data_IF_007452020926
#
_entry.id   IF_007452020926
#
_cell.length_a   1.000
_cell.length_b   1.000
_cell.length_c   1.000
_cell.angle_alpha   90.00
_cell.angle_beta   90.00
_cell.angle_gamma   90.00
#
_symmetry.space_group_name_H-M   'P 1'
#
loop_
_entity.id
_entity.type
_entity.pdbx_description
1 polymer ?
#
# COMPACT_ATOMS: atom_id res chain seq x y z
N UNK A 1 -13.25 12.15 -6.41
CA UNK A 1 -11.84 11.65 -6.08
C UNK A 1 -10.86 11.50 -7.18
N UNK A 2 -10.21 12.23 -7.27
CA UNK A 2 -9.21 12.05 -8.43
C UNK A 2 -7.25 11.11 -8.20
N UNK A 3 -7.78 10.40 -9.06
CA UNK A 3 -6.30 9.61 -9.12
C UNK A 3 -5.30 9.68 -9.76
N UNK A 4 -4.12 9.77 -8.79
CA UNK A 4 -3.00 10.27 -9.86
C UNK A 4 -1.79 9.31 -9.58
N UNK A 5 -1.16 8.82 -10.50
CA UNK A 5 0.00 7.34 -10.42
C UNK A 5 1.15 8.14 -10.94
N UNK A 6 2.45 7.65 -10.37
CA UNK A 6 3.86 7.71 -11.07
C UNK A 6 5.17 7.71 -10.24
N UNK A 7 6.12 7.40 -10.95
CA UNK A 7 7.48 7.57 -10.34
C UNK A 7 7.92 8.68 -9.63
N UNK A 8 8.84 9.39 -8.30
CA UNK A 8 8.78 10.39 -8.16
C UNK A 8 9.49 11.40 -8.96
N UNK A 9 9.78 11.14 -10.29
CA UNK A 9 10.26 12.10 -11.34
C UNK A 9 9.01 13.02 -12.28
N UNK A 10 7.84 12.09 -12.15
CA UNK A 10 6.91 12.11 -12.95
C UNK A 10 5.92 12.83 -11.85
N UNK A 11 5.84 12.86 -10.57
CA UNK A 11 4.79 13.42 -9.62
C UNK A 11 5.69 14.89 -9.03
N UNK A 12 4.81 15.85 -8.69
CA UNK A 12 5.03 17.27 -8.81
C UNK A 12 5.90 16.91 -7.03
N UNK A 13 7.28 17.68 -7.23
CA UNK A 13 7.40 17.76 -5.70
C UNK A 13 6.63 18.28 -4.69
N UNK A 14 5.34 18.94 -4.82
CA UNK A 14 4.51 19.27 -3.84
C UNK A 14 3.75 18.51 -3.34
N UNK A 15 3.06 17.47 -4.08
CA UNK A 15 2.42 16.45 -4.20
C UNK A 15 3.30 15.35 -3.50
N UNK A 16 4.28 15.02 -3.70
CA UNK A 16 5.00 13.91 -2.83
C UNK A 16 5.45 14.31 -1.67
N UNK A 17 5.45 15.70 -0.98
CA UNK A 17 5.80 16.34 0.44
C UNK A 17 4.54 16.24 1.08
N UNK A 18 3.01 16.44 0.11
CA UNK A 18 1.78 15.71 0.65
C UNK A 18 1.71 14.41 1.19
N UNK A 19 2.05 13.90 0.22
CA UNK A 19 2.09 12.36 0.56
C UNK A 19 2.70 12.20 1.59
N UNK A 20 3.83 12.24 1.75
CA UNK A 20 4.82 11.64 2.88
C UNK A 20 4.35 12.42 4.06
N UNK A 21 3.57 13.14 4.48
CA UNK A 21 3.21 14.01 5.30
C UNK A 21 1.38 13.39 5.44
N UNK A 22 0.94 12.51 4.54
CA UNK A 22 -0.13 12.21 4.73
C UNK A 22 0.31 10.67 5.40
N UNK A 23 1.45 10.18 4.90
CA UNK A 23 1.67 8.49 5.56
C UNK A 23 2.35 8.89 6.69
N UNK A 24 3.05 9.84 7.23
CA UNK A 24 3.08 9.96 8.39
C UNK A 24 1.94 9.94 9.71
N UNK A 25 0.67 10.68 8.97
CA UNK A 25 0.00 11.03 10.01
C UNK A 25 -0.81 9.63 10.24
N UNK A 26 -0.81 8.99 8.90
CA UNK A 26 -1.60 7.60 8.70
C UNK A 26 -0.99 6.50 9.90
N UNK A 27 0.15 6.28 8.85
CA UNK A 27 1.19 5.61 9.90
C UNK A 27 1.58 5.57 11.16
N UNK A 28 2.06 6.55 11.50
CA UNK A 28 2.83 6.66 12.58
C UNK A 28 2.09 7.25 13.54
N UNK A 29 1.02 8.49 13.38
CA UNK A 29 0.27 9.00 14.48
C UNK A 29 -1.33 8.57 14.50
N UNK A 30 -1.49 7.99 13.65
CA UNK A 30 -2.51 7.41 13.56
C UNK A 30 -2.60 5.68 14.09
N UNK A 31 -2.16 5.12 13.18
CA UNK A 31 -1.93 3.73 13.31
C UNK A 31 -1.01 3.20 14.85
N UNK A 32 -0.11 4.49 15.12
CA UNK A 32 1.27 4.25 15.91
C UNK A 32 2.31 3.42 15.78
N UNK A 33 2.52 3.14 14.38
CA UNK A 33 3.61 2.72 13.96
C UNK A 33 5.14 2.56 14.18
N UNK A 34 6.04 2.74 14.54
CA UNK A 34 7.50 2.66 15.19
C UNK A 34 8.06 3.05 14.00
N UNK A 35 8.20 4.13 13.22
CA UNK A 35 8.99 4.17 11.86
C UNK A 35 9.69 5.57 12.42
N UNK A 36 11.31 4.99 12.02
CA UNK A 36 11.99 6.66 11.85
C UNK A 36 11.59 7.26 11.16
N UNK A 37 11.11 8.95 11.59
CA UNK A 37 10.76 9.58 10.22
C UNK A 37 11.39 10.56 10.91
N UNK A 38 11.77 11.74 9.43
CA UNK A 38 12.11 13.16 9.54
C UNK A 38 11.24 14.51 9.49
N UNK A 39 10.97 15.16 9.65
CA UNK A 39 10.25 16.23 9.77
C UNK A 39 8.88 15.88 9.55
N UNK A 40 8.02 15.24 10.08
CA UNK A 40 7.22 14.04 9.91
C UNK A 40 6.46 13.98 8.57
N UNK A 41 8.32 13.35 7.93
CA UNK A 41 7.92 12.96 6.61
C UNK A 41 7.59 11.48 7.18
N UNK A 42 7.13 10.41 6.39
CA UNK A 42 6.80 9.07 6.23
C UNK A 42 7.79 8.78 4.57
N UNK A 43 8.79 8.32 4.45
CA UNK A 43 9.92 7.72 3.39
C UNK A 43 10.46 6.53 4.39
N UNK A 44 10.74 5.35 3.83
CA UNK A 44 11.80 4.61 3.51
C UNK A 44 12.67 3.90 3.01
N UNK A 45 13.42 3.19 3.15
CA UNK A 45 14.29 2.83 2.19
C UNK A 45 13.88 2.04 0.70
N UNK A 46 12.22 1.92 0.70
CA UNK A 46 11.83 1.77 -0.23
C UNK A 46 10.98 2.45 -1.11
N UNK A 47 11.69 3.95 -0.96
CA UNK A 47 11.29 5.07 -1.58
C UNK A 47 12.32 5.69 -2.70
N UNK A 48 12.74 5.21 -3.94
CA UNK A 48 13.25 4.78 -4.48
C UNK A 48 12.80 5.44 -5.51
N UNK A 49 13.50 5.93 -6.70
CA UNK A 49 13.78 6.56 -7.80
C UNK A 49 12.71 5.51 -8.91
N UNK A 50 12.57 4.43 -8.69
CA UNK A 50 11.54 3.26 -9.02
C UNK A 50 10.06 2.94 -8.53
N UNK A 51 10.10 3.69 -7.65
CA UNK A 51 8.69 3.32 -6.83
C UNK A 51 7.70 4.23 -7.73
N UNK A 52 6.34 3.72 -7.81
CA UNK A 52 5.45 3.77 -8.61
C UNK A 52 4.25 3.80 -7.18
N UNK A 53 3.76 5.57 -7.14
CA UNK A 53 3.13 6.05 -5.67
C UNK A 53 1.63 5.65 -6.70
N UNK A 54 0.54 5.46 -6.17
CA UNK A 54 -0.60 5.83 -6.52
C UNK A 54 -1.57 6.68 -5.50
N UNK A 55 -1.77 7.54 -5.60
CA UNK A 55 -2.41 8.93 -5.07
C UNK A 55 -4.06 9.28 -5.10
N UNK A 56 -4.72 8.74 -3.88
CA UNK A 56 -5.87 9.51 -4.47
C UNK A 56 -6.45 11.05 -3.48
N UNK A 57 -6.85 11.67 -4.61
CA UNK A 57 -6.53 13.43 -3.87
C UNK A 57 -8.75 13.68 -3.54
N UNK A 58 -9.00 14.33 -2.79
CA UNK A 58 -10.60 15.16 -2.97
C UNK A 58 -10.26 16.31 -3.70
N UNK A 59 -11.72 16.74 -3.69
CA UNK A 59 -12.13 17.88 -4.50
C UNK A 59 -11.37 19.08 -4.26
N UNK A 60 -10.22 19.45 -2.74
CA UNK A 60 -9.41 20.42 -1.82
C UNK A 60 -8.17 20.28 -2.57
N UNK A 61 -8.03 18.79 -3.21
CA UNK A 61 -6.43 18.29 -3.49
C UNK A 61 -5.92 18.23 -2.38
N UNK A 62 -6.70 17.63 -1.51
CA UNK A 62 -5.79 16.87 -0.30
C UNK A 62 -5.49 15.89 -0.36
N UNK A 63 -4.49 14.97 -0.08
CA UNK A 63 -4.37 13.35 0.04
C UNK A 63 -5.26 12.83 0.88
N UNK A 64 -5.86 12.18 0.79
CA UNK A 64 -7.01 11.31 1.43
C UNK A 64 -6.79 9.56 0.84
N UNK A 65 -5.71 9.23 0.26
CA UNK A 65 -5.56 7.74 0.06
C UNK A 65 -3.94 7.75 -0.67
N UNK A 66 -3.18 6.60 -0.34
CA UNK A 66 -1.88 6.40 -1.32
C UNK A 66 -1.84 4.57 -1.41
N UNK A 67 -1.56 4.42 -1.91
CA UNK A 67 -0.43 2.77 -2.39
C UNK A 67 0.92 2.88 -2.69
N UNK A 68 1.48 2.38 -2.68
CA UNK A 68 3.01 2.13 -3.04
C UNK A 68 2.94 0.55 -4.10
N UNK A 69 3.82 0.38 -5.07
CA UNK A 69 3.90 -0.11 -5.73
C UNK A 69 5.34 -0.26 -6.60
N UNK A 70 5.95 -1.32 -5.58
CA UNK A 70 7.53 -1.67 -5.76
C UNK A 70 7.66 -3.07 -6.77
N UNK A 71 8.53 -3.31 -7.76
CA UNK A 71 8.93 -4.35 -8.45
C UNK A 71 9.59 -5.40 -7.77
N UNK A 72 9.13 -7.14 -7.58
CA UNK A 72 9.97 -8.09 -7.26
C UNK A 72 11.25 -8.28 -7.47
N UNK A 73 11.51 -7.67 -8.66
CA UNK A 73 13.32 -8.24 -9.39
C UNK A 73 13.97 -6.94 -8.44
N UNK A 74 14.00 -6.60 -7.41
CA UNK A 74 14.59 -5.35 -6.35
C UNK A 74 14.04 -5.56 -4.90
N UNK A 75 14.42 -5.40 -3.80
CA UNK A 75 14.44 -5.34 -2.68
C UNK A 75 13.11 -4.97 -2.71
N UNK A 76 12.29 -5.24 -1.84
CA UNK A 76 10.73 -5.03 -1.51
C UNK A 76 10.20 -5.66 0.27
N UNK A 77 9.34 -4.89 0.80
CA UNK A 77 9.28 -4.72 1.96
C UNK A 77 8.83 -6.55 2.49
N UNK A 78 8.06 -7.32 1.95
CA UNK A 78 8.18 -8.49 2.10
C UNK A 78 9.63 -9.61 2.41
N UNK A 79 10.42 -9.19 1.00
CA UNK A 79 11.54 -9.48 1.09
C UNK A 79 12.44 -9.16 2.18
N UNK A 80 12.43 -8.20 2.46
CA UNK A 80 13.34 -7.65 3.44
C UNK A 80 13.01 -7.73 4.67
N UNK A 81 11.81 -7.53 4.86
CA UNK A 81 11.54 -7.19 6.46
C UNK A 81 10.51 -8.23 6.98
N UNK A 82 9.57 -8.90 6.15
CA UNK A 82 9.02 -9.93 6.67
C UNK A 82 9.07 -11.39 5.69
N UNK A 83 10.11 -11.70 5.24
CA UNK A 83 10.06 -13.04 4.88
C UNK A 83 10.01 -14.26 5.47
N UNK A 84 9.48 -13.95 6.88
CA UNK A 84 8.79 -15.11 7.93
C UNK A 84 7.64 -15.30 7.49
N UNK A 85 7.04 -14.26 7.06
CA UNK A 85 5.32 -14.83 6.55
C UNK A 85 5.06 -15.27 5.40
N UNK A 86 6.53 -15.78 4.67
CA UNK A 86 6.58 -17.14 3.32
C UNK A 86 6.63 -18.16 4.16
N UNK A 87 6.57 -18.27 5.63
CA UNK A 87 7.07 -19.87 6.33
C UNK A 87 8.09 -20.67 4.78
N UNK A 88 9.44 -20.06 5.24
CA UNK A 88 10.28 -21.22 4.63
C UNK A 88 10.37 -21.06 3.17
N UNK A 89 9.41 -20.24 2.46
CA UNK A 89 8.78 -20.17 0.91
C UNK A 89 10.34 -19.43 0.72
N UNK A 90 10.65 -18.74 -0.82
CA UNK A 90 11.65 -17.72 -1.23
C UNK A 90 10.20 -16.70 -1.37
N UNK A 91 10.73 -15.94 -1.24
CA UNK A 91 10.17 -14.33 -1.54
C UNK A 91 10.11 -14.11 -3.11
N UNK A 92 8.90 -14.19 -4.06
CA UNK A 92 8.45 -14.08 -5.41
C UNK A 92 9.33 -13.15 -5.57
N UNK A 93 10.60 -13.56 -6.78
CA UNK A 93 11.22 -12.46 -7.96
C UNK A 93 11.18 -12.35 -9.31
N UNK A 94 9.93 -11.49 -9.56
CA UNK A 94 9.45 -12.01 -11.18
C UNK A 94 9.10 -10.55 -11.56
N UNK A 95 9.28 -10.18 -12.77
CA UNK A 95 8.75 -8.61 -13.58
C UNK A 95 7.24 -8.27 -13.61
N UNK A 96 6.97 -9.83 -13.83
CA UNK A 96 5.06 -9.91 -13.53
C UNK A 96 4.43 -9.77 -12.10
N UNK A 97 5.32 -9.54 -11.26
CA UNK A 97 5.00 -9.81 -9.66
C UNK A 97 5.26 -8.13 -9.08
N UNK A 98 4.46 -7.57 -8.49
CA UNK A 98 4.67 -6.19 -7.52
C UNK A 98 4.77 -6.54 -6.71
N UNK A 99 4.96 -5.38 -5.43
CA UNK A 99 4.66 -5.38 -4.15
C UNK A 99 3.49 -4.03 -4.29
N UNK A 100 2.32 -4.49 -3.34
CA UNK A 100 1.44 -3.16 -3.20
C UNK A 100 1.70 -3.21 -1.34
N UNK A 101 2.70 -2.52 -1.04
CA UNK A 101 2.46 -1.78 0.20
C UNK A 101 1.93 0.22 0.37
N UNK A 102 2.66 0.42 1.69
CA UNK A 102 1.40 1.82 2.12
C UNK A 102 0.10 1.29 1.40
N UNK A 103 -0.69 0.70 1.62
CA UNK A 103 -2.13 0.77 1.20
C UNK A 103 -3.06 1.39 2.28
N UNK A 104 -3.49 3.07 2.01
CA UNK A 104 -4.53 3.20 3.01
C UNK A 104 -5.22 4.47 2.80
N UNK A 105 -6.61 4.55 2.95
CA UNK A 105 -7.29 5.79 2.12
C UNK A 105 -8.03 6.39 3.72
N UNK A 106 -7.48 7.17 4.23
CA UNK A 106 -8.16 7.88 5.24
C UNK A 106 -8.70 9.30 4.73
N UNK A 107 -9.65 9.95 4.69
CA UNK A 107 -9.98 11.13 4.59
C UNK A 107 -9.89 12.19 6.30
N UNK A 108 -9.22 12.62 6.36
CA UNK A 108 -8.81 13.63 7.46
C UNK A 108 -9.69 15.02 7.98
N UNK A 109 -10.24 15.16 6.52
CA UNK A 109 -10.82 16.61 6.46
C UNK A 109 -12.50 16.23 6.63
N UNK A 110 -12.67 14.83 6.15
CA UNK A 110 -14.49 14.56 5.90
C UNK A 110 -15.13 14.08 7.32
N UNK A 111 -16.41 14.40 7.44
CA UNK A 111 -17.37 13.77 8.21
C UNK A 111 -17.23 12.69 8.46
N UNK A 112 -16.67 11.34 7.49
CA UNK A 112 -17.05 10.06 7.15
C UNK A 112 -16.30 9.39 8.64
N UNK A 113 -16.64 8.76 9.54
CA UNK A 113 -16.28 7.64 10.70
C UNK A 113 -14.84 6.93 10.71
N UNK A 114 -14.49 6.65 11.81
CA UNK A 114 -13.20 5.84 12.50
C UNK A 114 -12.31 5.63 11.42
N UNK A 115 -10.79 5.94 11.26
CA UNK A 115 -10.06 4.95 10.30
C UNK A 115 -9.93 3.67 10.26
N UNK A 116 -10.93 3.03 11.29
CA UNK A 116 -10.53 1.53 11.53
C UNK A 116 -12.21 0.74 9.85
N UNK A 117 -13.12 2.16 10.04
CA UNK A 117 -14.46 1.20 9.11
C UNK A 117 -14.06 1.87 7.77
N UNK A 118 -12.84 2.70 7.34
CA UNK A 118 -12.51 2.71 6.24
C UNK A 118 -12.04 1.50 5.23
N UNK A 119 -12.29 0.50 5.83
CA UNK A 119 -11.87 -1.17 4.58
C UNK A 119 -13.03 -0.99 3.75
N UNK A 120 -14.23 -0.26 3.52
CA UNK A 120 -15.27 -0.46 3.23
C UNK A 120 -15.56 0.95 1.88
N UNK A 121 -14.98 2.14 2.19
CA UNK A 121 -15.18 3.44 1.46
C UNK A 121 -14.70 3.18 0.08
N UNK A 122 -15.90 3.47 -0.71
CA UNK A 122 -15.44 4.02 -2.26
C UNK A 122 -13.95 4.54 -2.52
N UNK A 123 -13.70 5.45 -1.98
CA UNK A 123 -12.01 5.35 -1.69
C UNK A 123 -10.97 4.52 -2.13
N UNK A 124 -11.59 3.25 -0.85
CA UNK A 124 -10.27 2.48 -0.63
C UNK A 124 -10.52 2.10 -1.88
N UNK A 125 -11.74 1.15 -2.39
CA UNK A 125 -11.69 -0.19 -3.36
C UNK A 125 -11.85 0.97 -4.49
N UNK A 126 -11.96 2.20 -5.01
CA UNK A 126 -10.83 3.11 -6.13
C UNK A 126 -9.24 3.24 -6.29
N UNK A 127 -9.01 3.34 -4.72
CA UNK A 127 -7.54 2.72 -5.01
C UNK A 127 -6.89 1.88 -5.04
N UNK A 128 -7.71 0.54 -4.62
CA UNK A 128 -7.13 -0.76 -4.76
C UNK A 128 -7.48 -0.94 -6.15
N UNK A 129 -8.64 -0.49 -7.33
CA UNK A 129 -8.88 -1.10 -8.36
C UNK A 129 -7.27 -0.15 -9.00
N UNK A 130 -7.29 1.15 -9.03
CA UNK A 130 -6.16 2.02 -9.66
C UNK A 130 -4.79 1.43 -9.15
N UNK A 131 -4.40 0.71 -8.01
CA UNK A 131 -2.94 0.37 -8.00
C UNK A 131 -3.08 -0.73 -8.47
N UNK A 132 -3.90 -1.53 -9.09
CA UNK A 132 -3.74 -2.48 -9.81
C UNK A 132 -4.21 -2.50 -11.21
N UNK A 133 -4.26 -1.64 -11.66
CA UNK A 133 -4.61 -1.10 -12.90
C UNK A 133 -3.16 -0.45 -12.99
N UNK A 134 -2.14 0.59 -12.21
CA UNK A 134 -1.09 0.72 -12.07
C UNK A 134 -0.06 -0.29 -11.85
N UNK A 135 -0.28 -1.35 -11.47
CA UNK A 135 0.97 -2.75 -11.70
C UNK A 135 0.61 -3.44 -12.74
N UNK A 136 -0.89 -3.76 -13.40
CA UNK A 136 -0.73 -4.31 -14.64
C UNK A 136 -0.19 -3.29 -16.11
N UNK A 137 -0.14 -2.05 -15.77
CA UNK A 137 0.60 -1.03 -16.95
C UNK A 137 1.89 -0.83 -17.00
N UNK A 138 2.49 -1.73 -15.91
CA UNK A 138 3.54 -2.03 -15.41
C UNK A 138 4.24 -3.87 -16.04
N UNK A 139 3.31 -4.76 -16.47
CA UNK A 139 3.16 -5.75 -17.26
C UNK A 139 3.04 -6.80 -15.57
N UNK A 140 2.36 -6.32 -14.70
CA UNK A 140 1.84 -6.75 -13.24
C UNK A 140 0.62 -8.03 -13.95
N UNK A 141 1.05 -9.36 -13.38
CA UNK A 141 -0.35 -10.30 -13.22
C UNK A 141 -0.65 -10.54 -11.94
N UNK A 142 0.76 -9.83 -11.28
CA UNK A 142 -0.12 -10.48 -9.48
C UNK A 142 0.25 -9.19 -8.51
N UNK A 143 -0.09 -9.20 -7.63
CA UNK A 143 0.42 -8.31 -6.94
C UNK A 143 0.90 -9.35 -5.44
N UNK A 144 1.72 -8.82 -4.64
CA UNK A 144 1.94 -9.20 -3.23
C UNK A 144 2.06 -8.12 -1.99
N UNK A 145 1.35 -8.40 -1.13
CA UNK A 145 1.64 -7.64 -0.03
C UNK A 145 1.43 -8.47 1.45
N UNK A 146 1.59 -7.34 2.12
CA UNK A 146 2.13 -7.79 3.96
C UNK A 146 0.89 -6.99 4.60
N UNK A 147 -0.34 -7.87 4.56
CA UNK A 147 -0.96 -6.94 5.90
C UNK A 147 -1.90 -7.21 6.66
N UNK A 148 -2.84 -6.46 7.63
CA UNK A 148 -3.36 -7.17 8.67
C UNK A 148 -4.51 -7.51 8.09
N UNK A 149 -5.06 -8.76 8.82
CA UNK A 149 -5.83 -9.64 8.51
C UNK A 149 -7.08 -9.19 8.29
N UNK A 150 -7.74 -8.08 8.62
CA UNK A 150 -8.71 -6.73 8.16
C UNK A 150 -9.26 -7.16 7.10
N UNK A 151 -7.38 -6.91 5.88
CA UNK A 151 -7.41 -6.53 4.71
C UNK A 151 -7.99 -7.69 3.58
N UNK A 152 -8.59 -8.56 4.47
CA UNK A 152 -8.94 -9.94 3.80
C UNK A 152 -10.50 -10.10 3.24
N UNK A 153 -11.19 -9.21 4.08
CA UNK A 153 -12.50 -8.98 4.26
C UNK A 153 -12.72 -7.64 3.25
N UNK A 154 -11.85 -6.71 2.52
CA UNK A 154 -11.86 -5.98 1.97
C UNK A 154 -11.03 -6.89 0.11
N UNK A 155 -10.56 -7.39 0.03
CA UNK A 155 -9.95 -8.28 -1.06
C UNK A 155 -11.08 -9.13 -1.16
N UNK A 156 -11.99 -10.07 -0.42
CA UNK A 156 -13.15 -10.54 -1.29
C UNK A 156 -14.15 -9.68 -1.50
N UNK A 157 -14.86 -8.47 -0.71
CA UNK A 157 -15.61 -7.51 -1.39
C UNK A 157 -15.16 -6.89 -2.74
N UNK A 158 -14.08 -6.54 -2.98
CA UNK A 158 -14.12 -6.26 -3.86
C UNK A 158 -13.61 -7.21 -5.04
N UNK A 159 -13.99 -8.23 -4.76
CA UNK A 159 -13.88 -9.73 -6.01
C UNK A 159 -12.44 -9.80 -6.32
N UNK A 160 -11.48 -9.36 -5.50
CA UNK A 160 -9.96 -9.56 -5.89
C UNK A 160 -9.77 -11.35 -5.84
N UNK A 161 -9.15 -11.62 -6.52
CA UNK A 161 -8.86 -13.61 -6.04
C UNK A 161 -7.59 -13.34 -5.64
N UNK A 162 -7.12 -14.15 -4.16
CA UNK A 162 -6.31 -13.79 -3.43
C UNK A 162 -5.88 -14.76 -2.63
N UNK A 163 -4.73 -15.31 -2.36
CA UNK A 163 -4.47 -16.38 -1.47
C UNK A 163 -3.32 -16.26 -0.64
N UNK A 164 -3.43 -16.61 0.26
CA UNK A 164 -2.30 -16.54 1.88
C UNK A 164 -1.15 -17.04 1.05
N UNK A 165 0.32 -16.77 1.15
CA UNK A 165 1.59 -16.75 0.65
C UNK A 165 2.42 -17.49 1.94
N UNK A 166 1.79 -17.74 3.47
CA UNK A 166 1.83 -18.52 4.43
C UNK A 166 0.27 -18.36 5.11
N UNK A 167 0.78 -19.13 6.56
CA UNK A 167 -0.31 -19.09 8.05
C UNK A 167 0.34 -17.44 8.47
N UNK A 168 -1.09 -17.16 8.95
CA UNK A 168 -0.64 -15.93 9.61
C UNK A 168 -0.04 -15.65 10.90
N UNK A 169 0.72 -14.70 11.46
CA UNK A 169 1.94 -14.77 12.00
C UNK A 169 1.68 -13.24 12.92
N UNK A 170 2.11 -12.96 14.05
CA UNK A 170 2.23 -12.29 14.89
C UNK A 170 3.87 -11.58 14.94
N UNK A 171 3.76 -10.57 14.38
CA UNK A 171 4.64 -9.77 14.01
C UNK A 171 4.76 -8.54 15.00
N UNK A 172 5.97 -8.28 15.55
CA UNK A 172 5.81 -6.59 16.42
C UNK A 172 4.38 -6.62 17.02
N UNK A 173 3.86 -7.73 17.91
CA UNK A 173 2.36 -7.10 18.24
C UNK A 173 1.02 -7.22 17.09
N UNK A 174 1.23 -7.21 16.07
CA UNK A 174 0.64 -6.77 14.89
C UNK A 174 0.64 -8.60 14.16
N UNK A 175 -1.13 -9.15 14.01
CA UNK A 175 -1.56 -9.95 13.34
C UNK A 175 -1.10 -10.11 11.88
N UNK A 176 -0.45 -10.38 11.31
CA UNK A 176 0.18 -10.26 9.86
C UNK A 176 0.21 -11.17 9.22
N UNK A 177 -0.37 -11.09 7.59
CA UNK A 177 -0.02 -12.33 6.80
C UNK A 177 0.28 -11.50 5.27
N UNK A 178 1.07 -12.90 4.61
CA UNK A 178 1.39 -12.02 2.88
C UNK A 178 0.41 -12.82 2.44
N UNK A 179 0.17 -12.41 1.24
CA UNK A 179 -0.83 -12.53 -0.01
C UNK A 179 -0.48 -12.55 -1.21
N UNK A 180 -0.83 -13.28 -2.17
CA UNK A 180 -1.00 -12.94 -3.80
C UNK A 180 -2.40 -12.46 -3.53
N UNK A 181 -2.53 -11.68 -5.03
CA UNK A 181 -3.30 -10.69 -5.14
C UNK A 181 -3.68 -10.71 -6.58
N UNK A 182 -4.40 -11.61 -7.34
CA UNK A 182 -4.56 -11.63 -9.06
C UNK A 182 -5.10 -10.14 -9.53
N UNK A 183 -4.25 -9.09 -10.40
CA UNK A 183 -4.69 -8.30 -10.73
C UNK A 183 -5.72 -8.45 -11.78
N UNK A 184 -6.42 -7.59 -12.00
CA UNK A 184 -7.72 -7.11 -12.78
C UNK A 184 -7.84 -5.83 -13.01
#
# INVERSE_FOLDING_TARGET
MRITSGCSAELRPPLMTRLARYRHRVFVETLGWQLQCRDALEWDQFDRDDTLYVIAQNAAGDVIGTARLLPTTRPYLLSEVFPVLLNGADPPQSPTVWELSRFAAVDFGGTTGSALDQFSSPITTGLLHAASRCAMAQGAQRMVTVSPLGVERLLRRTGFQSHRLGPPMVVNQQPLFACSIQCQ
#
